data_IF_814669720009
#
_entry.id   IF_814669720009
#
_cell.length_a   1.000
_cell.length_b   1.000
_cell.length_c   1.000
_cell.angle_alpha   90.00
_cell.angle_beta   90.00
_cell.angle_gamma   90.00
#
_symmetry.space_group_name_H-M   'P 1'
#
loop_
_entity.id
_entity.type
_entity.pdbx_description
1 polymer ?
#
# COMPACT_ATOMS: atom_id res chain seq x y z
N UNK A 1 -48.20 48.40 9.37
CA UNK A 1 -47.08 48.78 8.66
C UNK A 1 -46.22 47.17 8.62
N UNK A 2 -46.61 46.72 7.03
CA UNK A 2 -45.83 45.36 6.62
C UNK A 2 -44.46 46.18 5.94
N UNK A 3 -43.13 46.23 6.51
CA UNK A 3 -42.01 46.52 5.71
C UNK A 3 -41.47 45.00 5.82
N UNK A 4 -41.74 44.28 5.21
CA UNK A 4 -40.75 43.13 5.05
C UNK A 4 -39.63 43.54 4.04
N UNK A 5 -38.60 44.07 4.55
CA UNK A 5 -37.36 44.06 3.94
C UNK A 5 -36.51 43.75 2.64
N UNK A 6 -37.10 43.74 1.16
CA UNK A 6 -36.67 43.31 0.02
C UNK A 6 -35.36 42.61 0.19
N UNK A 7 -34.52 43.31 0.98
CA UNK A 7 -32.85 42.73 1.18
C UNK A 7 -33.07 41.23 2.43
N UNK A 8 -34.30 40.79 3.28
CA UNK A 8 -34.36 39.37 3.73
C UNK A 8 -34.46 38.48 2.88
N UNK A 9 -35.50 38.87 1.54
CA UNK A 9 -35.94 37.71 0.61
C UNK A 9 -34.75 37.58 -0.17
N UNK A 10 -33.88 38.95 -0.90
CA UNK A 10 -32.48 38.05 -1.37
C UNK A 10 -31.62 37.60 -0.55
N UNK A 11 -31.22 37.50 0.61
CA UNK A 11 -29.86 37.03 1.33
C UNK A 11 -30.96 35.21 1.81
N UNK A 12 -32.37 34.94 1.67
CA UNK A 12 -32.39 33.97 1.83
C UNK A 12 -32.80 33.11 0.27
N UNK A 13 -32.63 34.07 -0.66
CA UNK A 13 -32.91 32.84 -2.05
C UNK A 13 -31.34 33.05 -2.40
N UNK A 14 -30.46 33.46 -2.46
CA UNK A 14 -29.04 33.62 -2.14
C UNK A 14 -28.44 32.14 -1.81
N UNK A 15 -28.89 32.23 0.26
CA UNK A 15 -28.78 31.12 0.92
C UNK A 15 -29.18 29.71 0.45
N UNK A 16 -30.42 29.71 0.14
CA UNK A 16 -30.95 28.91 -0.86
C UNK A 16 -30.30 28.48 -2.19
N UNK A 17 -29.45 29.01 -2.68
CA UNK A 17 -28.92 29.14 -4.03
C UNK A 17 -27.37 28.41 -3.66
N UNK A 18 -27.16 28.78 -2.77
CA UNK A 18 -25.59 28.40 -2.60
C UNK A 18 -25.97 26.73 -2.45
N UNK A 19 -26.73 26.45 -0.89
CA UNK A 19 -27.41 25.25 -0.37
C UNK A 19 -27.51 24.16 -1.64
N UNK A 20 -28.16 24.70 -2.69
CA UNK A 20 -28.15 23.85 -4.04
C UNK A 20 -27.77 23.63 -4.72
N UNK A 21 -26.66 24.43 -4.96
CA UNK A 21 -25.13 24.61 -5.70
C UNK A 21 -24.60 23.87 -5.00
N UNK A 22 -24.35 23.57 -3.77
CA UNK A 22 -23.45 22.64 -2.93
C UNK A 22 -23.77 21.34 -3.02
N UNK A 23 -25.36 20.86 -3.03
CA UNK A 23 -25.79 19.81 -3.08
C UNK A 23 -25.58 19.29 -4.43
N UNK A 24 -26.01 20.07 -4.96
CA UNK A 24 -25.81 19.62 -6.83
C UNK A 24 -24.15 19.04 -7.32
N UNK A 25 -23.17 20.36 -6.59
CA UNK A 25 -22.07 19.56 -6.19
C UNK A 25 -21.46 18.48 -5.61
N UNK A 26 -22.35 18.08 -4.56
CA UNK A 26 -21.79 17.21 -3.87
C UNK A 26 -22.82 15.92 -4.64
N UNK A 27 -23.34 15.77 -5.13
CA UNK A 27 -24.38 14.95 -5.67
C UNK A 27 -23.16 14.36 -7.26
N UNK A 28 -22.95 15.65 -7.97
CA UNK A 28 -21.81 15.06 -8.96
C UNK A 28 -20.51 14.52 -8.80
N UNK A 29 -19.98 15.14 -7.20
CA UNK A 29 -19.01 14.40 -6.65
C UNK A 29 -18.99 12.94 -6.27
N UNK A 30 -19.92 12.86 -5.77
CA UNK A 30 -20.27 10.87 -5.60
C UNK A 30 -20.09 10.53 -6.36
N UNK A 31 -20.87 10.87 -7.63
CA UNK A 31 -21.12 10.47 -8.72
C UNK A 31 -20.16 9.91 -9.93
N UNK A 32 -19.05 11.02 -9.46
CA UNK A 32 -17.89 11.24 -10.23
C UNK A 32 -16.73 10.10 -9.25
N UNK A 33 -16.87 9.93 -8.17
CA UNK A 33 -15.77 9.11 -7.35
C UNK A 33 -16.70 7.46 -7.61
N UNK A 34 -17.40 7.33 -7.62
CA UNK A 34 -18.72 5.93 -7.83
C UNK A 34 -17.85 5.32 -9.39
N UNK A 35 -18.00 6.30 -10.29
CA UNK A 35 -17.15 5.65 -11.59
C UNK A 35 -15.84 5.79 -11.90
N UNK A 36 -15.37 6.43 -10.78
CA UNK A 36 -13.55 6.28 -10.72
C UNK A 36 -13.31 4.97 -9.84
N UNK A 37 -14.04 4.43 -8.86
CA UNK A 37 -13.57 3.42 -8.75
C UNK A 37 -13.92 2.05 -9.19
N UNK A 38 -15.62 2.00 -10.13
CA UNK A 38 -15.59 1.27 -11.07
C UNK A 38 -14.43 0.81 -12.31
N UNK A 39 -13.98 2.60 -12.89
CA UNK A 39 -12.94 2.58 -13.69
C UNK A 39 -11.42 1.58 -13.05
N UNK A 40 -11.16 1.97 -12.12
CA UNK A 40 -9.61 1.23 -11.05
C UNK A 40 -10.31 0.31 -11.04
N UNK A 41 -11.51 -0.33 -10.94
CA UNK A 41 -11.92 -2.01 -10.66
C UNK A 41 -11.50 -2.76 -12.29
N UNK A 42 -12.47 -1.79 -13.28
CA UNK A 42 -11.93 -2.35 -14.99
C UNK A 42 -10.50 -2.33 -15.38
N UNK A 43 -9.78 -1.14 -14.41
CA UNK A 43 -8.32 -1.18 -15.14
C UNK A 43 -7.50 -2.68 -13.81
N UNK A 44 -8.21 -2.90 -12.61
CA UNK A 44 -7.37 -3.94 -12.06
C UNK A 44 -7.83 -5.09 -12.90
N UNK A 45 -9.04 -5.11 -13.31
CA UNK A 45 -9.31 -6.89 -14.05
C UNK A 45 -8.77 -6.97 -15.11
N UNK A 46 -8.64 -5.78 -16.20
CA UNK A 46 -7.49 -5.74 -17.49
C UNK A 46 -6.30 -6.08 -17.01
N UNK A 47 -5.26 -5.38 -16.18
CA UNK A 47 -4.08 -5.35 -16.00
C UNK A 47 -4.04 -6.95 -15.17
N UNK A 48 -4.55 -7.42 -14.59
CA UNK A 48 -4.63 -8.93 -14.30
C UNK A 48 -5.01 -9.72 -14.84
N UNK A 49 -5.53 -9.15 -16.12
CA UNK A 49 -5.89 -10.98 -17.10
C UNK A 49 -4.66 -10.67 -17.67
N UNK A 50 -3.77 -9.59 -18.27
CA UNK A 50 -2.63 -9.17 -19.16
C UNK A 50 -1.35 -9.98 -18.15
N UNK A 51 -1.02 -9.60 -17.13
CA UNK A 51 -0.39 -10.16 -16.39
C UNK A 51 -0.63 -11.52 -16.04
N UNK A 52 -1.65 -12.06 -15.79
CA UNK A 52 -1.97 -13.28 -15.62
C UNK A 52 -1.15 -14.57 -17.23
N UNK A 53 -1.87 -13.74 -18.25
CA UNK A 53 -1.32 -14.43 -19.84
C UNK A 53 0.31 -14.58 -19.95
N UNK A 54 0.75 -12.84 -19.76
CA UNK A 54 2.08 -12.50 -19.45
C UNK A 54 2.88 -13.09 -18.34
N UNK A 55 2.62 -13.92 -17.34
CA UNK A 55 3.11 -14.60 -16.35
C UNK A 55 3.28 -15.89 -17.04
N UNK A 56 2.34 -16.38 -17.73
CA UNK A 56 2.26 -17.86 -18.49
C UNK A 56 3.46 -18.10 -19.49
N UNK A 57 3.32 -16.87 -20.41
CA UNK A 57 4.35 -17.05 -21.44
C UNK A 57 5.67 -17.40 -20.88
N UNK A 58 6.14 -16.40 -19.86
CA UNK A 58 7.47 -16.34 -19.46
C UNK A 58 7.77 -17.30 -18.70
N UNK A 59 6.71 -18.41 -18.08
CA UNK A 59 7.09 -19.31 -17.05
C UNK A 59 7.48 -20.60 -18.28
N UNK A 60 6.37 -20.45 -19.31
CA UNK A 60 6.95 -21.64 -20.52
C UNK A 60 7.70 -20.69 -21.34
N UNK A 61 8.29 -19.61 -21.51
CA UNK A 61 9.92 -19.24 -21.93
C UNK A 61 11.14 -19.92 -20.80
N UNK A 62 10.66 -19.90 -20.10
CA UNK A 62 11.64 -19.89 -18.91
C UNK A 62 11.64 -21.76 -18.69
N UNK A 63 10.83 -22.14 -18.68
CA UNK A 63 10.76 -24.08 -18.67
C UNK A 63 11.87 -24.33 -20.28
N UNK A 64 11.27 -23.70 -21.19
CA UNK A 64 12.13 -23.91 -22.24
C UNK A 64 13.68 -23.66 -22.67
N UNK A 65 14.41 -22.96 -21.89
CA UNK A 65 15.51 -22.05 -21.65
C UNK A 65 16.11 -22.48 -20.61
N UNK A 66 15.91 -23.42 -19.81
CA UNK A 66 15.89 -23.78 -18.07
C UNK A 66 17.92 -24.42 -18.65
N UNK A 67 18.46 -24.41 -19.75
CA UNK A 67 19.66 -24.77 -19.90
C UNK A 67 20.53 -23.69 -20.43
N UNK A 68 20.01 -22.62 -20.95
CA UNK A 68 20.43 -21.27 -21.09
C UNK A 68 20.91 -20.52 -20.09
N UNK A 69 22.11 -20.30 -19.94
CA UNK A 69 22.51 -19.17 -18.91
C UNK A 69 22.17 -17.90 -19.60
N UNK A 70 20.87 -17.34 -18.62
CA UNK A 70 20.64 -16.12 -19.09
C UNK A 70 21.53 -14.63 -18.91
N UNK A 71 21.78 -14.02 -20.25
CA UNK A 71 22.69 -12.61 -19.94
C UNK A 71 21.74 -11.72 -18.91
N UNK A 72 22.67 -10.81 -18.42
CA UNK A 72 22.24 -10.08 -17.61
C UNK A 72 21.03 -8.87 -18.36
N UNK A 73 21.25 -8.83 -19.66
CA UNK A 73 20.52 -7.89 -20.43
C UNK A 73 19.10 -8.67 -20.27
N UNK A 74 19.04 -10.26 -20.89
CA UNK A 74 17.75 -10.84 -20.80
C UNK A 74 16.89 -10.99 -19.72
N UNK A 75 17.51 -10.87 -18.27
CA UNK A 75 17.23 -10.60 -16.84
C UNK A 75 16.77 -9.75 -16.76
N UNK A 76 16.92 -8.46 -17.23
CA UNK A 76 16.20 -7.03 -16.58
C UNK A 76 15.27 -7.01 -17.96
N UNK A 77 15.37 -7.61 -19.18
CA UNK A 77 14.28 -7.38 -20.03
C UNK A 77 12.74 -8.20 -19.92
N UNK A 78 13.37 -9.20 -18.97
CA UNK A 78 12.35 -10.72 -18.43
C UNK A 78 11.58 -9.45 -17.17
N UNK A 79 12.90 -9.23 -16.23
CA UNK A 79 12.02 -8.38 -14.88
C UNK A 79 11.56 -7.22 -15.63
N UNK A 80 11.83 -6.44 -16.63
CA UNK A 80 10.91 -4.73 -17.15
C UNK A 80 9.68 -5.18 -17.25
N UNK A 81 9.51 -6.49 -18.26
CA UNK A 81 8.53 -7.04 -18.55
C UNK A 81 7.33 -7.59 -17.63
N UNK A 82 7.71 -8.35 -16.78
CA UNK A 82 7.43 -8.37 -15.29
C UNK A 82 6.80 -7.21 -14.52
N UNK A 83 7.79 -6.45 -14.59
CA UNK A 83 7.39 -5.24 -13.59
C UNK A 83 6.68 -4.22 -14.12
N UNK A 84 5.77 -4.27 -15.09
CA UNK A 84 4.82 -3.01 -16.09
C UNK A 84 3.47 -2.94 -15.48
N UNK A 85 3.57 -4.32 -14.98
CA UNK A 85 1.77 -4.62 -14.48
C UNK A 85 2.09 -6.11 -13.57
N UNK A 86 2.27 -5.16 -12.05
CA UNK A 86 1.85 -6.06 -11.15
C UNK A 86 0.34 -5.12 -10.75
N UNK A 87 -1.01 -5.56 -11.02
CA UNK A 87 -2.19 -5.08 -10.49
C UNK A 87 -2.73 -4.77 -9.69
N UNK A 88 -2.12 -5.48 -8.81
CA UNK A 88 -2.40 -5.14 -7.46
C UNK A 88 -1.93 -4.04 -6.65
N UNK A 89 -0.56 -3.72 -6.85
CA UNK A 89 0.21 -2.74 -6.66
C UNK A 89 -0.32 -1.21 -7.59
N UNK A 90 -0.74 -1.38 -8.43
CA UNK A 90 -0.98 -0.53 -9.25
C UNK A 90 -2.15 0.29 -8.97
N UNK A 91 -3.29 -0.48 -9.01
CA UNK A 91 -4.95 -0.12 -8.68
C UNK A 91 -4.78 0.53 -7.04
N UNK A 92 -3.61 -0.30 -6.16
CA UNK A 92 -3.40 0.39 -4.78
C UNK A 92 -2.84 1.73 -5.14
N UNK A 93 -2.11 1.82 -5.87
CA UNK A 93 -1.52 3.48 -5.86
C UNK A 93 -2.41 4.32 -6.57
N UNK A 94 -3.55 3.61 -7.68
CA UNK A 94 -4.64 4.45 -8.11
C UNK A 94 -5.71 5.07 -7.01
N UNK A 95 -6.00 4.33 -6.62
CA UNK A 95 -6.94 4.07 -5.10
C UNK A 95 -6.05 4.81 -4.73
N UNK A 96 -5.14 5.05 -3.94
CA UNK A 96 -4.77 6.16 -2.76
C UNK A 96 -4.63 7.50 -3.49
N UNK A 97 -4.54 7.48 -4.96
CA UNK A 97 -4.75 9.10 -5.59
C UNK A 97 -5.85 9.44 -5.60
N UNK A 98 -7.23 8.49 -5.60
CA UNK A 98 -8.28 8.68 -5.96
C UNK A 98 -8.91 9.12 -4.49
N UNK A 99 -8.55 8.91 -3.21
CA UNK A 99 -8.57 8.85 -1.76
C UNK A 99 -8.15 10.31 -1.67
N UNK A 100 -6.95 10.32 -1.74
CA UNK A 100 -5.92 11.33 -1.30
C UNK A 100 -6.16 12.71 -1.90
N UNK A 101 -5.64 13.69 -1.58
CA UNK A 101 -5.72 14.83 -2.33
C UNK A 101 -4.36 14.94 -3.31
N UNK A 102 -4.96 16.00 -4.05
CA UNK A 102 -3.82 15.96 -5.89
C UNK A 102 -2.43 15.86 -5.37
N UNK A 103 -2.13 16.43 -4.54
CA UNK A 103 -0.39 16.79 -3.90
C UNK A 103 0.19 15.08 -3.31
N UNK A 104 -0.91 14.00 -3.23
CA UNK A 104 -0.74 12.60 -3.19
C UNK A 104 -0.30 12.07 -4.36
N UNK A 105 -1.16 12.40 -5.53
CA UNK A 105 -0.76 11.91 -6.89
C UNK A 105 0.93 12.01 -6.97
N UNK A 106 1.55 13.05 -6.58
CA UNK A 106 3.22 13.74 -6.92
C UNK A 106 3.78 12.76 -6.34
N UNK A 107 3.50 12.41 -5.23
CA UNK A 107 4.14 11.61 -4.08
C UNK A 107 3.93 9.87 -4.58
N UNK A 108 3.32 9.47 -5.54
CA UNK A 108 2.62 8.15 -5.79
C UNK A 108 3.53 8.20 -7.05
N UNK A 109 3.31 9.34 -7.93
CA UNK A 109 3.92 9.03 -9.00
C UNK A 109 5.47 8.79 -8.57
N UNK A 110 6.45 9.14 -7.73
CA UNK A 110 7.60 9.28 -7.10
C UNK A 110 7.87 8.04 -6.60
N UNK A 111 6.56 7.21 -6.26
CA UNK A 111 6.59 6.07 -4.83
C UNK A 111 7.22 4.62 -6.36
N UNK A 112 5.92 5.40 -7.43
CA UNK A 112 6.27 4.35 -8.24
C UNK A 112 7.64 4.13 -9.06
N UNK A 113 7.92 5.44 -9.41
CA UNK A 113 9.56 5.72 -10.22
C UNK A 113 10.51 5.13 -8.89
N UNK A 114 10.89 5.31 -7.57
CA UNK A 114 11.83 4.86 -6.78
C UNK A 114 11.52 2.89 -6.79
N UNK A 115 10.14 2.71 -6.59
CA UNK A 115 10.24 1.33 -7.26
C UNK A 115 10.74 0.64 -8.25
N UNK A 116 10.92 1.51 -9.47
CA UNK A 116 11.63 0.77 -10.54
C UNK A 116 13.10 0.84 -10.36
N UNK A 117 13.63 1.83 -9.85
CA UNK A 117 15.07 2.27 -9.43
C UNK A 117 15.30 1.28 -8.62
N UNK A 118 15.00 0.76 -7.63
CA UNK A 118 15.28 -0.34 -6.88
C UNK A 118 15.28 -1.95 -7.50
N UNK A 119 14.44 -1.70 -8.02
CA UNK A 119 14.37 -3.22 -9.13
C UNK A 119 15.73 -3.34 -9.75
N UNK A 120 16.02 -2.32 -10.42
CA UNK A 120 17.13 -1.95 -11.50
C UNK A 120 18.14 -2.30 -10.53
N UNK A 121 18.18 -1.80 -9.32
CA UNK A 121 19.16 -1.63 -8.31
C UNK A 121 19.74 -3.33 -7.86
N UNK A 122 18.30 -3.63 -7.39
CA UNK A 122 18.52 -5.02 -7.07
C UNK A 122 19.16 -6.33 -7.64
N UNK A 123 18.39 -5.88 -8.83
CA UNK A 123 18.66 -7.07 -10.14
C UNK A 123 20.34 -6.76 -10.13
N UNK A 124 20.81 -5.87 -10.50
CA UNK A 124 22.55 -5.46 -10.87
C UNK A 124 23.36 -5.46 -9.42
N UNK A 125 22.97 -5.81 -8.28
CA UNK A 125 23.23 -6.32 -7.09
C UNK A 125 23.10 -7.95 -6.79
N UNK A 126 22.09 -8.47 -7.76
CA UNK A 126 22.00 -10.03 -7.69
C UNK A 126 23.37 -10.73 -8.97
N UNK A 127 23.28 -9.68 -10.06
CA UNK A 127 23.97 -10.20 -10.84
C UNK A 127 25.45 -10.06 -11.17
N UNK A 128 25.61 -8.94 -9.82
CA UNK A 128 27.45 -8.15 -9.72
C UNK A 128 27.98 -9.57 -8.31
N UNK A 129 26.88 -9.67 -7.42
CA UNK A 129 27.58 -10.42 -6.30
C UNK A 129 26.97 -12.38 -6.30
N UNK A 130 27.13 -13.24 -7.85
CA UNK A 130 26.91 -14.28 -7.40
C UNK A 130 27.31 -15.00 -6.64
N UNK A 131 28.46 -14.99 -5.92
CA UNK A 131 29.08 -15.70 -5.08
C UNK A 131 28.35 -15.67 -3.17
N UNK A 132 27.49 -14.25 -3.13
CA UNK A 132 26.76 -14.33 -1.83
C UNK A 132 25.48 -14.95 -1.89
N UNK A 133 25.32 -15.69 -0.71
CA UNK A 133 23.93 -16.30 -0.07
C UNK A 133 22.92 -15.49 -0.94
N UNK A 134 22.41 -16.28 -1.42
CA UNK A 134 20.83 -15.87 -1.95
C UNK A 134 19.47 -15.63 -0.72
N UNK A 135 20.15 -16.50 0.13
CA UNK A 135 18.98 -16.17 1.58
C UNK A 135 19.26 -15.03 2.15
N UNK A 136 20.54 -14.52 2.38
CA UNK A 136 20.89 -13.28 2.86
C UNK A 136 20.62 -12.12 2.14
N UNK A 137 20.70 -12.11 1.23
CA UNK A 137 20.42 -11.31 0.00
C UNK A 137 18.99 -10.89 0.44
N UNK A 138 18.17 -12.09 -0.18
CA UNK A 138 16.52 -11.89 -0.03
C UNK A 138 15.91 -10.88 1.06
N UNK A 139 16.70 -11.56 2.63
CA UNK A 139 16.60 -10.89 3.90
C UNK A 139 16.61 -9.93 4.51
N UNK A 140 18.29 -9.24 3.30
CA UNK A 140 18.60 -7.62 3.59
C UNK A 140 17.48 -6.90 2.12
N UNK A 141 16.61 -7.38 1.08
CA UNK A 141 15.94 -6.71 0.46
C UNK A 141 14.54 -6.57 1.26
N UNK A 142 14.47 -7.90 1.98
CA UNK A 142 12.77 -7.74 3.19
C UNK A 142 13.22 -6.55 3.85
N UNK A 143 14.67 -6.39 4.03
CA UNK A 143 14.56 -5.00 5.36
C UNK A 143 14.84 -4.13 4.79
N UNK A 144 15.40 -3.76 3.90
CA UNK A 144 15.28 -2.35 2.46
C UNK A 144 13.65 -1.87 2.10
N UNK A 145 13.04 -2.82 1.81
CA UNK A 145 11.42 -2.73 1.46
C UNK A 145 10.60 -2.09 2.13
N UNK A 146 11.08 -3.15 3.98
CA UNK A 146 10.15 -3.02 4.52
C UNK A 146 10.49 -1.13 5.48
N UNK A 147 12.03 -0.73 5.45
CA UNK A 147 12.24 0.65 5.68
C UNK A 147 11.85 1.77 4.93
N UNK A 148 11.45 1.08 3.43
CA UNK A 148 10.91 1.81 2.55
C UNK A 148 9.87 2.58 2.88
N UNK A 149 9.21 1.08 3.10
CA UNK A 149 7.77 1.17 3.61
C UNK A 149 7.22 2.14 4.44
N UNK A 150 7.82 2.22 5.41
CA UNK A 150 7.83 3.32 6.89
C UNK A 150 7.76 4.74 6.13
N UNK A 151 8.99 4.68 5.21
CA UNK A 151 9.95 6.16 4.78
C UNK A 151 8.39 6.57 3.84
N UNK A 152 7.64 6.01 3.12
CA UNK A 152 6.59 6.30 2.25
C UNK A 152 5.47 6.83 3.19
N UNK A 153 4.94 6.15 4.54
CA UNK A 153 4.71 5.88 5.35
C UNK A 153 4.18 7.68 5.76
N UNK A 154 5.72 8.11 5.98
CA UNK A 154 5.93 9.48 6.87
C UNK A 154 5.65 10.78 5.72
N UNK A 155 6.24 10.16 4.63
CA UNK A 155 6.63 10.95 3.27
C UNK A 155 4.78 11.12 2.61
N UNK A 156 3.92 10.49 3.65
CA UNK A 156 2.07 10.66 3.27
C UNK A 156 1.81 11.73 4.04
N UNK A 157 2.67 12.44 5.28
CA UNK A 157 2.46 13.36 6.10
C UNK A 157 1.70 12.26 7.49
N UNK A 158 1.82 10.84 7.35
CA UNK A 158 1.00 10.00 8.85
C UNK A 158 2.54 10.53 10.10
N UNK A 159 1.88 9.62 10.84
CA UNK A 159 2.62 9.43 12.06
C UNK A 159 1.86 8.94 12.60
N UNK A 160 2.26 8.08 13.96
CA UNK A 160 2.18 7.58 14.62
C UNK A 160 1.21 7.86 15.91
N UNK A 161 0.02 8.54 15.29
CA UNK A 161 -1.09 9.24 15.92
C UNK A 161 -2.38 9.42 14.99
N UNK A 162 -3.24 9.07 16.06
CA UNK A 162 -4.67 9.50 15.64
C UNK A 162 -5.30 10.09 15.03
N UNK A 163 -4.47 11.47 15.55
CA UNK A 163 -4.88 12.35 14.90
C UNK A 163 -4.52 13.39 13.30
N UNK A 164 -2.85 12.31 12.72
CA UNK A 164 -3.09 11.90 11.82
C UNK A 164 -3.65 11.36 10.78
N UNK A 165 -4.62 10.67 11.23
CA UNK A 165 -5.56 9.82 10.35
C UNK A 165 -6.34 10.57 9.27
N UNK A 166 -6.14 10.66 8.18
CA UNK A 166 -7.48 11.52 7.58
C UNK A 166 -8.40 10.76 7.02
N UNK A 167 -9.56 11.15 7.97
CA UNK A 167 -10.88 10.17 7.86
C UNK A 167 -11.41 10.78 6.41
N UNK A 168 -11.17 12.22 5.78
CA UNK A 168 -12.09 12.42 4.57
C UNK A 168 -11.69 11.36 3.26
N UNK A 169 -10.62 10.13 3.18
CA UNK A 169 -10.14 9.42 2.58
C UNK A 169 -11.34 8.43 2.76
N UNK A 170 -12.01 8.08 3.63
CA UNK A 170 -13.07 7.16 4.05
C UNK A 170 -14.32 7.26 3.51
N UNK A 171 -14.68 8.77 2.90
CA UNK A 171 -15.69 9.43 2.79
C UNK A 171 -15.84 9.50 1.42
N UNK A 172 -14.56 9.06 0.68
CA UNK A 172 -14.74 9.25 -0.80
C UNK A 172 -15.81 8.21 -1.69
N UNK A 173 -17.11 9.08 -2.00
CA UNK A 173 -18.36 8.11 -3.12
C UNK A 173 -18.67 7.60 -1.95
N UNK A 174 -19.19 7.84 -0.85
CA UNK A 174 -20.20 7.54 -0.02
C UNK A 174 -21.20 8.10 0.09
N UNK A 175 -22.67 7.46 -0.25
CA UNK A 175 -24.26 8.08 -0.47
C UNK A 175 -24.46 8.18 1.14
N UNK A 176 -24.15 7.18 1.94
CA UNK A 176 -24.89 6.81 3.46
C UNK A 176 -23.73 6.71 4.20
N UNK A 177 -23.25 6.69 5.39
CA UNK A 177 -22.40 6.85 6.25
C UNK A 177 -22.09 5.06 6.68
N UNK A 178 -21.12 4.07 6.55
CA UNK A 178 -20.75 3.19 6.51
C UNK A 178 -19.65 2.80 7.29
N UNK A 179 -19.73 2.59 8.79
CA UNK A 179 -18.32 2.66 9.23
C UNK A 179 -17.18 1.51 9.12
N UNK A 180 -17.58 0.11 8.50
CA UNK A 180 -16.62 -0.50 8.32
C UNK A 180 -16.58 -0.36 6.84
N UNK A 181 -16.76 0.64 5.97
CA UNK A 181 -16.59 0.87 4.94
C UNK A 181 -15.09 1.92 5.06
N UNK A 182 -15.38 2.70 5.77
CA UNK A 182 -15.07 3.98 5.70
C UNK A 182 -13.86 3.79 6.45
N UNK A 183 -14.20 3.24 7.57
CA UNK A 183 -12.78 2.15 8.31
C UNK A 183 -11.61 1.59 7.39
N UNK A 184 -12.19 1.19 6.89
CA UNK A 184 -11.18 -0.07 5.82
C UNK A 184 -10.13 1.32 4.74
N UNK A 185 -11.53 1.74 4.30
CA UNK A 185 -10.57 2.72 3.42
C UNK A 185 -9.61 3.79 3.95
N UNK A 186 -9.47 4.60 5.31
CA UNK A 186 -8.87 4.71 5.74
C UNK A 186 -7.52 3.98 6.04
N UNK A 187 -7.85 3.02 6.70
CA UNK A 187 -7.13 1.97 6.89
C UNK A 187 -6.28 1.37 5.63
N UNK A 188 -6.54 1.28 4.19
CA UNK A 188 -5.66 1.29 3.15
C UNK A 188 -4.98 2.47 3.17
N UNK A 189 -5.83 3.38 2.93
CA UNK A 189 -5.02 4.98 2.78
C UNK A 189 -3.85 4.88 3.53
N UNK A 190 -3.94 5.02 4.78
CA UNK A 190 -3.25 5.54 5.83
C UNK A 190 -1.86 4.33 5.27
N UNK A 191 -2.48 3.28 5.34
CA UNK A 191 -0.83 2.32 5.61
C UNK A 191 -0.50 1.59 4.46
N UNK A 192 -0.91 2.73 3.04
CA UNK A 192 -0.47 2.37 1.83
C UNK A 192 0.96 2.30 1.52
N UNK A 193 1.46 2.44 2.26
CA UNK A 193 3.33 2.58 1.93
C UNK A 193 3.26 1.06 2.25
N UNK A 194 3.26 1.21 3.34
CA UNK A 194 4.14 -0.43 3.81
C UNK A 194 3.04 -1.26 3.31
N UNK A 195 1.99 -1.36 2.79
CA UNK A 195 1.38 -2.48 2.05
C UNK A 195 2.17 -2.12 0.56
N UNK A 196 2.07 -1.40 -0.10
CA UNK A 196 2.60 -1.57 -1.50
C UNK A 196 3.99 -2.04 -0.99
N UNK A 197 4.82 -1.68 -0.73
CA UNK A 197 6.23 -2.26 -0.59
C UNK A 197 6.56 -3.87 0.15
N UNK A 198 5.51 -3.93 0.89
CA UNK A 198 5.41 -5.39 1.22
C UNK A 198 4.52 -6.20 -0.41
N UNK A 199 3.61 -5.84 -0.77
CA UNK A 199 3.35 -6.87 -2.42
C UNK A 199 4.40 -6.57 -2.73
N UNK A 200 5.30 -5.56 -3.09
CA UNK A 200 6.31 -5.73 -3.96
C UNK A 200 7.37 -6.31 -3.82
N UNK A 201 7.95 -6.56 -2.81
CA UNK A 201 8.71 -7.17 -2.19
C UNK A 201 8.42 -8.55 -2.31
N UNK A 202 7.26 -8.93 -2.11
CA UNK A 202 6.58 -10.51 -2.50
C UNK A 202 6.82 -10.85 -3.89
N UNK A 203 6.24 -10.11 -4.81
CA UNK A 203 6.35 -10.23 -6.06
C UNK A 203 7.40 -10.58 -6.98
N UNK A 204 8.58 -9.71 -6.24
CA UNK A 204 9.68 -9.13 -7.14
C UNK A 204 11.06 -10.50 -6.32
N UNK A 205 10.69 -10.80 -5.32
CA UNK A 205 11.86 -11.69 -4.42
C UNK A 205 12.26 -12.97 -5.06
N UNK A 206 10.93 -13.79 -6.19
CA UNK A 206 11.16 -14.82 -6.65
C UNK A 206 11.35 -14.67 -8.12
N UNK A 207 11.23 -13.44 -8.49
CA UNK A 207 12.28 -13.26 -10.11
C UNK A 207 13.67 -12.79 -9.80
N UNK A 208 13.75 -12.31 -9.06
CA UNK A 208 15.13 -11.46 -9.00
C UNK A 208 16.32 -12.36 -8.58
N UNK A 209 15.99 -13.59 -7.33
CA UNK A 209 16.58 -14.49 -6.66
C UNK A 209 15.91 -15.76 -6.93
N UNK A 210 16.32 -16.20 -8.64
CA UNK A 210 15.55 -17.38 -8.85
C UNK A 210 15.85 -18.81 -8.50
N UNK A 211 16.54 -19.08 -7.22
CA UNK A 211 17.36 -19.89 -6.94
C UNK A 211 16.03 -20.88 -5.97
N UNK A 212 15.78 -22.08 -6.36
CA UNK A 212 15.12 -23.35 -6.33
C UNK A 212 14.99 -22.78 -4.30
N UNK A 213 14.13 -22.51 -3.57
CA UNK A 213 14.04 -21.98 -2.23
C UNK A 213 14.31 -23.46 -1.55
N UNK A 214 14.50 -23.69 -0.47
CA UNK A 214 14.42 -24.65 0.50
C UNK A 214 13.09 -24.28 1.50
N UNK A 215 12.63 -25.37 1.84
CA UNK A 215 11.47 -24.61 2.99
C UNK A 215 12.21 -24.05 3.98
N UNK A 216 13.16 -24.31 4.11
CA UNK A 216 13.57 -23.56 5.73
C UNK A 216 14.03 -21.93 5.23
N UNK A 217 14.29 -21.68 4.09
CA UNK A 217 14.87 -20.10 3.28
C UNK A 217 13.02 -19.84 3.15
N UNK A 218 12.29 -20.13 2.83
CA UNK A 218 10.79 -19.67 2.83
C UNK A 218 10.55 -19.31 4.24
N UNK A 219 10.66 -20.16 5.15
CA UNK A 219 10.20 -20.54 6.65
C UNK A 219 10.93 -19.08 7.32
N UNK A 220 12.59 -18.93 6.90
CA UNK A 220 13.12 -18.23 7.87
C UNK A 220 12.53 -16.49 7.35
N UNK A 221 12.88 -16.66 5.95
CA UNK A 221 11.92 -15.13 5.35
C UNK A 221 10.80 -14.98 5.79
N UNK A 222 9.74 -15.60 6.16
CA UNK A 222 8.85 -15.37 6.57
C UNK A 222 8.65 -15.19 7.90
N UNK A 223 9.46 -15.42 8.95
CA UNK A 223 9.58 -15.58 10.50
C UNK A 223 10.43 -13.92 10.22
N UNK A 224 11.18 -13.95 9.77
CA UNK A 224 11.85 -12.55 9.34
C UNK A 224 10.84 -11.28 9.66
N UNK A 225 9.92 -11.92 8.06
CA UNK A 225 9.11 -10.33 7.96
C UNK A 225 7.80 -10.31 9.08
N UNK A 226 7.37 -11.91 9.49
CA UNK A 226 6.68 -11.11 10.18
C UNK A 226 7.32 -10.66 11.69
N UNK A 227 8.38 -10.52 12.13
CA UNK A 227 9.35 -10.47 13.14
C UNK A 227 9.26 -8.64 12.85
N UNK A 228 9.55 -8.08 12.10
CA UNK A 228 9.74 -7.38 11.41
C UNK A 228 8.07 -6.09 11.99
N UNK A 229 6.94 -7.00 11.29
CA UNK A 229 5.74 -6.46 11.97
C UNK A 229 5.62 -6.52 13.05
N UNK A 230 5.87 -7.14 14.49
CA UNK A 230 5.25 -7.55 15.35
C UNK A 230 6.63 -7.06 16.43
N UNK A 231 7.62 -6.61 16.13
CA UNK A 231 8.26 -6.34 17.29
C UNK A 231 8.32 -4.99 17.38
N UNK A 232 8.10 -3.93 16.76
CA UNK A 232 7.24 -2.67 17.20
C UNK A 232 6.13 -3.15 18.34
N UNK A 233 5.20 -3.67 18.21
CA UNK A 233 4.35 -3.82 19.17
C UNK A 233 4.55 -4.38 20.80
N UNK A 234 5.41 -5.46 19.89
CA UNK A 234 6.11 -6.36 21.42
C UNK A 234 6.93 -4.94 22.36
N UNK A 235 7.74 -4.46 21.51
CA UNK A 235 8.44 -3.53 22.50
C UNK A 235 7.88 -2.32 23.28
N UNK A 236 6.28 -1.78 22.12
CA UNK A 236 5.92 -1.07 23.13
C UNK A 236 5.11 -1.66 24.80
N UNK A 237 4.85 -2.55 23.98
CA UNK A 237 3.95 -3.39 25.12
C UNK A 237 4.37 -3.64 26.15
N UNK A 238 6.12 -4.15 26.28
CA UNK A 238 6.86 -4.20 27.34
C UNK A 238 7.28 -3.20 28.09
N UNK A 239 7.01 -2.12 27.12
CA UNK A 239 7.51 -0.69 28.07
C UNK A 239 6.14 -0.26 28.75
N UNK A 240 5.10 -0.41 28.72
CA UNK A 240 3.97 -0.18 29.07
C UNK A 240 3.63 -1.06 29.77
N UNK A 241 4.34 -2.75 30.49
CA UNK A 241 4.16 -3.65 31.48
C UNK A 241 4.87 -2.77 32.38
N UNK A 242 5.80 -2.90 32.00
CA UNK A 242 6.98 -1.71 33.36
C UNK A 242 6.82 -1.00 33.16
N UNK A 243 6.07 0.31 32.53
CA UNK A 243 5.78 1.46 33.14
C UNK A 243 4.33 1.77 33.77
N UNK A 244 3.37 0.50 34.07
CA UNK A 244 2.39 0.39 34.25
C UNK A 244 1.72 1.43 35.09
N UNK A 245 2.78 1.14 36.45
CA UNK A 245 2.44 2.27 37.83
C UNK A 245 2.62 3.91 37.51
N UNK A 246 3.28 3.92 36.25
CA UNK A 246 3.54 5.47 36.30
C UNK A 246 2.79 6.32 35.77
N UNK A 247 2.29 7.43 36.58
CA UNK A 247 0.93 8.09 36.58
C UNK A 247 0.36 9.08 35.18
N UNK A 248 1.79 8.40 34.01
CA UNK A 248 1.13 8.78 32.46
C UNK A 248 1.29 7.67 31.56
N UNK A 249 1.75 6.58 32.11
CA UNK A 249 1.93 5.11 31.11
C UNK A 249 0.70 5.65 30.02
N UNK A 250 -0.46 5.39 30.67
CA UNK A 250 -1.35 5.16 29.84
C UNK A 250 -2.00 6.67 28.66
N UNK A 251 -1.85 7.26 29.40
CA UNK A 251 -1.79 8.78 28.39
C UNK A 251 -1.37 8.58 26.88
N UNK A 252 0.02 8.58 27.81
CA UNK A 252 0.75 8.86 26.82
C UNK A 252 1.19 7.93 25.25
N UNK A 253 1.13 7.05 26.17
CA UNK A 253 1.80 4.94 25.44
C UNK A 253 0.62 4.82 24.79
N UNK A 254 -0.55 4.43 25.09
CA UNK A 254 -1.56 3.97 25.18
C UNK A 254 -1.63 4.22 23.42
N UNK A 255 -2.23 5.45 23.54
CA UNK A 255 -3.26 5.55 21.88
C UNK A 255 -1.59 5.03 20.81
N UNK A 256 -0.37 5.53 20.95
CA UNK A 256 0.78 4.86 20.39
C UNK A 256 0.26 3.42 20.28
N UNK A 257 0.05 2.59 21.26
CA UNK A 257 0.41 1.11 21.19
C UNK A 257 -0.85 0.54 20.59
N UNK A 258 -2.06 1.20 20.90
CA UNK A 258 -3.26 1.11 19.94
C UNK A 258 -3.54 1.38 18.21
N UNK A 259 -2.79 2.37 17.98
CA UNK A 259 -2.33 2.19 17.07
C UNK A 259 -1.29 1.38 16.36
N UNK A 260 -0.27 1.02 16.62
CA UNK A 260 0.21 -0.35 16.82
C UNK A 260 0.03 -1.20 16.26
N UNK A 261 -0.92 -1.72 17.83
CA UNK A 261 -1.90 -3.20 17.31
C UNK A 261 -2.32 -3.07 16.54
N UNK A 262 -3.15 -1.78 15.91
CA UNK A 262 -4.36 -1.84 14.88
C UNK A 262 -3.08 -2.44 13.34
N UNK A 263 -2.77 -1.37 13.09
CA UNK A 263 -1.54 -1.92 12.13
C UNK A 263 -0.94 -3.33 11.79
N UNK A 264 -0.74 -3.62 13.09
CA UNK A 264 0.09 -5.13 13.23
C UNK A 264 -1.15 -5.99 12.80
N UNK A 265 -2.69 -5.90 13.40
CA UNK A 265 -3.71 -6.74 13.11
C UNK A 265 -4.53 -6.32 11.70
N UNK A 266 -4.04 -5.42 11.19
CA UNK A 266 -4.67 -5.25 9.60
C UNK A 266 -3.53 -5.71 8.76
N UNK A 267 -2.28 -5.44 8.90
CA UNK A 267 -1.15 -6.55 7.95
C UNK A 267 -1.21 -7.76 8.16
N UNK A 268 -1.10 -8.33 8.99
CA UNK A 268 -1.26 -9.67 9.45
C UNK A 268 -1.92 -10.84 8.49
N UNK A 269 -3.41 -10.56 8.01
CA UNK A 269 -3.62 -11.54 6.77
C UNK A 269 -2.98 -10.76 5.54
N UNK A 270 -2.58 -10.11 5.03
CA UNK A 270 -1.68 -9.27 4.03
C UNK A 270 -0.09 -10.45 3.75
N UNK A 271 0.50 -10.58 5.37
CA UNK A 271 1.94 -11.30 5.16
C UNK A 271 1.49 -12.54 5.18
N UNK A 272 -0.16 -13.55 5.60
CA UNK A 272 -0.34 -14.74 5.82
C UNK A 272 -0.58 -15.19 4.27
N UNK A 273 -1.40 -14.22 3.53
CA UNK A 273 -1.75 -14.34 2.30
C UNK A 273 -0.40 -14.44 1.35
N UNK A 274 0.77 -13.48 1.53
CA UNK A 274 2.17 -13.18 1.31
C UNK A 274 2.80 -14.73 1.42
N UNK A 275 2.59 -15.29 2.14
CA UNK A 275 3.44 -16.32 2.62
C UNK A 275 3.05 -17.85 1.82
N UNK A 276 1.61 -18.28 2.09
CA UNK A 276 0.47 -18.93 1.38
C UNK A 276 0.75 -18.65 -0.29
N UNK A 277 1.19 -17.90 -0.97
CA UNK A 277 1.29 -17.56 -2.54
C UNK A 277 2.78 -18.23 -2.61
N UNK A 278 3.90 -18.22 -1.64
CA UNK A 278 4.80 -18.91 -1.70
C UNK A 278 5.15 -20.40 -1.19
N UNK A 279 3.91 -20.65 -1.09
CA UNK A 279 3.96 -22.60 -1.02
C UNK A 279 3.33 -22.48 -2.24
N UNK A 280 2.60 -22.25 -2.70
CA UNK A 280 2.13 -22.39 -4.37
C UNK A 280 2.75 -22.27 -5.33
#
# INVERSE_FOLDING_TARGET
MKLEHPVIAQLVERRTVVEMAAILSSSELINTAQLAYLAISVDFLFSMFHWTKQRQSCTQWNVLNESREKSPIDRLSCLTISTSAQPVSQSLALLVCLLGRPAMTILWAGVLLKERLLLTHWARISARLPQLDQTSLKITMAAHFWIIGWVTFYQQGNSHSIATLDFYAGLVGMTEFNYYICGSLVAVYTFAGPLFWHIQFHSRANSIFPRRQNERDRLMLAHFSYGMLIWPVSIYSFVCIILRHHLFVWSVFAPKLVYLAFITAFMTPVYAISFLVQLF
#
